data_IF_071608321156
#
_entry.id   IF_071608321156
#
_cell.length_a   1.000
_cell.length_b   1.000
_cell.length_c   1.000
_cell.angle_alpha   90.00
_cell.angle_beta   90.00
_cell.angle_gamma   90.00
#
_symmetry.space_group_name_H-M   'P 1'
#
loop_
_entity.id
_entity.type
_entity.pdbx_description
1 polymer ?
#
# COMPACT_ATOMS: atom_id res chain seq x y z
N UNK A 1 0.30 12.64 -6.14
CA UNK A 1 -0.91 11.70 -5.84
C UNK A 1 -1.34 12.57 -4.28
N UNK A 2 -2.72 11.95 -4.40
CA UNK A 2 -3.51 12.20 -3.36
C UNK A 2 -4.17 10.66 -2.58
N UNK A 3 -5.27 10.80 -1.83
CA UNK A 3 -5.21 9.48 -0.76
C UNK A 3 -6.23 8.73 -1.96
N UNK A 4 -7.02 9.08 -2.78
CA UNK A 4 -7.92 8.45 -3.84
C UNK A 4 -6.72 7.94 -4.88
N UNK A 5 -5.78 8.44 -5.28
CA UNK A 5 -4.83 7.78 -6.47
C UNK A 5 -4.03 6.77 -5.74
N UNK A 6 -3.78 6.78 -4.46
CA UNK A 6 -3.09 5.91 -3.68
C UNK A 6 -3.93 4.31 -3.87
N UNK A 7 -5.46 4.78 -3.00
CA UNK A 7 -6.73 4.16 -2.63
C UNK A 7 -6.65 3.03 -3.96
N UNK A 8 -6.90 4.01 -4.75
CA UNK A 8 -7.01 3.14 -6.28
C UNK A 8 -5.87 2.47 -6.70
N UNK A 9 -4.80 2.83 -6.56
CA UNK A 9 -3.39 2.19 -6.92
C UNK A 9 -3.49 0.60 -6.26
N UNK A 10 -3.70 0.87 -4.59
CA UNK A 10 -3.56 -0.04 -3.95
C UNK A 10 -4.86 -1.64 -4.72
N UNK A 11 -5.62 -0.89 -4.67
CA UNK A 11 -6.93 -1.75 -4.95
C UNK A 11 -6.26 -2.50 -6.54
N UNK A 12 -5.41 -1.94 -7.60
CA UNK A 12 -5.40 -2.69 -8.64
C UNK A 12 -4.16 -3.43 -7.94
N UNK A 13 -3.51 -3.32 -7.17
CA UNK A 13 -2.03 -3.86 -6.80
C UNK A 13 -2.62 -5.28 -6.19
N UNK A 14 -4.28 -5.21 -5.41
CA UNK A 14 -4.59 -6.39 -4.94
C UNK A 14 -5.18 -6.99 -5.79
N UNK A 15 -5.97 -6.51 -6.67
CA UNK A 15 -6.77 -7.36 -7.63
C UNK A 15 -6.00 -7.93 -8.87
N UNK A 16 -5.00 -7.50 -8.92
CA UNK A 16 -4.49 -7.43 -10.18
C UNK A 16 -3.23 -8.95 -9.74
N UNK A 17 -2.97 -8.93 -8.42
CA UNK A 17 -1.91 -9.90 -7.66
C UNK A 17 -2.21 -11.15 -7.98
N UNK A 18 -1.22 -12.30 -8.52
CA UNK A 18 -1.14 -13.60 -8.64
C UNK A 18 -1.86 -14.12 -7.45
N UNK A 19 -2.69 -15.34 -7.75
CA UNK A 19 -3.27 -15.82 -6.60
C UNK A 19 -2.39 -15.81 -5.43
N UNK A 20 -2.27 -16.24 -4.29
CA UNK A 20 -1.94 -16.29 -3.00
C UNK A 20 -0.72 -14.91 -2.91
N UNK A 21 -0.85 -14.02 -4.04
CA UNK A 21 0.62 -12.80 -3.76
C UNK A 21 -0.23 -11.40 -3.22
N UNK A 22 -1.31 -11.19 -3.35
CA UNK A 22 -2.46 -10.15 -2.84
C UNK A 22 -1.42 -9.70 -1.70
N UNK A 23 -1.36 -10.44 -0.50
CA UNK A 23 -0.74 -9.48 0.46
C UNK A 23 1.05 -9.33 0.24
N UNK A 24 1.90 -9.57 -0.50
CA UNK A 24 2.78 -9.39 -1.30
C UNK A 24 2.80 -8.16 -1.62
N UNK A 25 1.55 -7.85 -2.78
CA UNK A 25 1.74 -6.83 -3.38
C UNK A 25 1.17 -5.88 -2.54
N UNK A 26 0.77 -5.45 -1.47
CA UNK A 26 0.24 -4.91 -0.42
C UNK A 26 1.43 -4.50 0.06
N UNK A 27 2.77 -5.24 0.45
CA UNK A 27 3.46 -4.83 1.28
C UNK A 27 4.92 -4.07 0.18
N UNK A 28 4.46 -4.79 -0.95
CA UNK A 28 5.66 -3.85 -2.17
C UNK A 28 4.48 -2.19 -2.39
N UNK A 29 3.40 -2.03 -2.36
CA UNK A 29 2.47 -1.32 -2.20
C UNK A 29 2.94 0.16 -1.24
N UNK A 30 3.45 -0.59 0.17
CA UNK A 30 3.75 0.03 1.18
C UNK A 30 4.89 0.82 1.23
N UNK A 31 6.20 0.04 0.62
CA UNK A 31 7.36 -0.01 -0.05
C UNK A 31 7.80 1.03 -1.24
N UNK A 32 7.02 0.94 -1.86
CA UNK A 32 6.80 1.96 -3.36
C UNK A 32 6.42 3.34 -3.26
N UNK A 33 5.57 3.51 -2.47
CA UNK A 33 4.27 4.66 -1.85
C UNK A 33 4.74 5.04 -0.61
N UNK A 34 5.88 4.27 0.38
CA UNK A 34 5.62 5.25 1.55
C UNK A 34 5.97 6.62 1.81
N UNK A 35 7.57 7.24 0.74
CA UNK A 35 7.56 8.49 1.00
C UNK A 35 6.36 8.97 0.30
N UNK A 36 5.33 9.06 -0.46
CA UNK A 36 4.37 10.01 -0.65
C UNK A 36 3.47 9.87 0.55
N UNK A 37 3.26 9.11 1.40
CA UNK A 37 1.94 8.46 2.61
C UNK A 37 2.60 9.42 3.64
N UNK A 38 4.23 9.21 4.07
CA UNK A 38 4.58 9.94 4.93
C UNK A 38 4.70 11.50 4.96
N UNK A 39 5.31 12.08 3.32
CA UNK A 39 5.45 13.47 2.90
C UNK A 39 4.59 14.12 3.36
N UNK A 40 3.20 13.70 3.00
CA UNK A 40 1.84 14.46 3.02
C UNK A 40 0.97 14.08 4.15
N UNK A 41 1.46 12.90 5.42
CA UNK A 41 0.79 12.45 6.21
C UNK A 41 -0.46 12.24 5.92
N UNK A 42 -0.58 11.11 5.27
CA UNK A 42 -1.69 10.59 4.87
C UNK A 42 -2.36 9.27 5.68
N UNK A 43 -3.08 9.11 6.21
CA UNK A 43 -3.88 8.50 7.44
C UNK A 43 -3.86 6.63 5.86
N UNK A 44 -2.85 5.93 6.35
CA UNK A 44 -3.29 4.58 5.74
C UNK A 44 -4.71 3.61 5.99
N UNK A 45 -5.43 4.11 6.72
CA UNK A 45 -6.83 4.13 7.15
C UNK A 45 -7.87 4.40 6.03
N UNK A 46 -7.35 5.62 5.66
CA UNK A 46 -7.99 6.54 4.66
C UNK A 46 -7.85 6.03 3.45
N UNK A 47 -6.28 5.35 2.98
CA UNK A 47 -6.07 4.82 1.54
C UNK A 47 -6.64 3.64 1.72
N UNK A 48 -6.41 3.07 2.53
CA UNK A 48 -7.79 1.22 2.50
C UNK A 48 -9.12 1.33 2.32
N UNK A 49 -9.45 2.55 2.99
CA UNK A 49 -11.24 3.34 2.62
C UNK A 49 -11.80 3.31 1.28
N UNK A 50 -10.17 4.15 0.75
CA UNK A 50 -10.35 4.45 -0.62
C UNK A 50 -10.01 3.26 -1.19
N UNK A 51 -9.92 2.72 -1.36
CA UNK A 51 -9.23 1.47 -2.23
C UNK A 51 -10.25 0.62 -2.18
N UNK A 52 -11.43 0.36 -0.98
CA UNK A 52 -12.43 -0.57 -1.02
C UNK A 52 -11.89 -1.94 -1.36
N UNK A 53 -10.57 -2.13 -0.70
CA UNK A 53 -10.21 -3.81 -0.04
C UNK A 53 -10.30 -4.12 1.66
N UNK A 54 -10.12 -5.22 2.04
CA UNK A 54 -10.68 -5.34 3.76
C UNK A 54 -9.87 -4.62 4.42
N UNK A 55 -10.60 -4.00 5.75
CA UNK A 55 -9.98 -2.75 6.36
C UNK A 55 -8.58 -3.91 7.32
N UNK A 56 -8.95 -4.62 7.46
CA UNK A 56 -7.38 -5.68 7.99
C UNK A 56 -6.38 -5.94 7.74
N UNK A 57 -6.19 -5.08 5.90
CA UNK A 57 -4.87 -5.08 5.37
C UNK A 57 -3.98 -3.58 5.66
N UNK A 58 -5.22 -2.95 7.15
CA UNK A 58 -4.14 -1.60 7.07
C UNK A 58 -2.57 -1.91 7.75
N UNK A 59 -2.97 -3.46 8.28
CA UNK A 59 -1.51 -3.59 9.22
C UNK A 59 -0.29 -3.99 8.62
N UNK A 60 -0.65 -4.58 7.33
CA UNK A 60 0.25 -4.84 6.29
C UNK A 60 1.15 -4.23 5.42
N UNK A 61 0.13 -2.73 5.01
CA UNK A 61 0.58 -1.73 4.24
C UNK A 61 1.26 -0.89 5.69
N UNK A 62 0.86 -1.11 6.40
CA UNK A 62 1.87 -0.15 7.56
C UNK A 62 3.47 -0.79 7.77
N UNK A 63 3.53 -2.30 7.80
CA UNK A 63 4.41 -2.92 7.72
C UNK A 63 5.47 -3.09 6.46
N UNK A 64 4.98 -2.76 5.23
CA UNK A 64 5.34 -2.17 3.71
C UNK A 64 5.73 -1.02 3.82
N UNK A 65 5.56 0.33 4.82
CA UNK A 65 5.76 1.08 4.78
C UNK A 65 6.99 1.40 5.88
N UNK A 66 7.05 0.51 6.94
CA UNK A 66 8.36 0.33 7.50
C UNK A 66 9.06 0.08 7.05
N UNK A 67 9.14 -1.38 5.97
CA UNK A 67 10.06 -1.63 5.45
C UNK A 67 10.69 -0.97 4.22
N UNK A 68 10.14 0.05 3.33
CA UNK A 68 10.76 1.20 2.92
C UNK A 68 11.92 1.46 3.39
N UNK A 69 12.34 1.65 4.98
CA UNK A 69 13.52 2.41 5.69
C UNK A 69 14.82 1.27 5.17
N UNK A 70 14.31 -0.30 4.56
CA UNK A 70 15.23 -1.02 4.77
C UNK A 70 15.62 -1.70 3.37
N UNK A 71 14.82 -1.78 2.26
CA UNK A 71 14.50 -1.97 0.90
C UNK A 71 13.88 -0.89 -0.24
N UNK A 72 14.46 -1.61 -1.31
CA UNK A 72 13.69 -0.83 -2.64
C UNK A 72 13.22 -1.95 -3.10
N UNK A 73 12.58 -1.88 -3.80
CA UNK A 73 11.75 -2.68 -4.77
C UNK A 73 12.46 -2.93 -5.76
N UNK A 74 12.46 -4.38 -6.68
CA UNK A 74 13.30 -4.67 -7.66
C UNK A 74 12.52 -4.05 -8.86
N UNK A 75 13.84 -3.85 -9.53
CA UNK A 75 12.72 -3.39 -11.04
C UNK A 75 12.81 -4.52 -11.74
#
# INVERSE_FOLDING_TARGET
MNVQDLGKTLSDMYNKAPHGKQVAQIHLFGVKYAYIIQRNNYSVKDIIAASGINPSYATEVSKGIKLSEYVVPKN
#
